data_IF_471801255539
#
_entry.id   IF_471801255539
#
_cell.length_a   1.000
_cell.length_b   1.000
_cell.length_c   1.000
_cell.angle_alpha   90.00
_cell.angle_beta   90.00
_cell.angle_gamma   90.00
#
_symmetry.space_group_name_H-M   'P 1'
#
loop_
_entity.id
_entity.type
_entity.pdbx_description
1 polymer ?
#
# COMPACT_ATOMS: atom_id res chain seq x y z
N UNK A 1 -17.52 11.81 59.72
CA UNK A 1 -16.64 10.62 60.00
C UNK A 1 -17.28 9.75 59.42
N UNK A 2 -16.80 8.81 58.39
CA UNK A 2 -15.29 8.82 57.59
C UNK A 2 -15.69 8.91 55.83
N UNK A 3 -14.49 9.41 55.56
CA UNK A 3 -14.42 9.05 54.12
C UNK A 3 -14.56 7.89 53.81
N UNK A 4 -14.64 7.63 52.14
CA UNK A 4 -14.05 7.06 51.40
C UNK A 4 -14.29 6.84 49.85
N UNK A 5 -13.90 7.06 48.72
CA UNK A 5 -13.95 7.38 47.52
C UNK A 5 -13.31 5.80 46.88
N UNK A 6 -13.09 5.61 45.37
CA UNK A 6 -14.07 4.54 44.74
C UNK A 6 -13.68 3.50 44.79
N UNK A 7 -13.97 2.49 43.99
CA UNK A 7 -13.17 1.15 43.39
C UNK A 7 -14.04 0.72 41.90
N UNK A 8 -13.29 1.12 40.85
CA UNK A 8 -13.49 0.67 39.57
C UNK A 8 -12.67 -0.76 39.34
N UNK A 9 -13.65 -1.83 39.50
CA UNK A 9 -13.11 -3.21 39.19
C UNK A 9 -12.72 -3.45 37.89
N UNK A 10 -11.73 -2.64 37.55
CA UNK A 10 -10.80 -3.31 36.08
C UNK A 10 -11.02 -4.72 35.91
N UNK A 11 -11.75 -4.89 34.96
CA UNK A 11 -11.61 -6.55 34.20
C UNK A 11 -10.34 -6.77 33.46
N UNK A 12 -9.26 -7.13 34.21
CA UNK A 12 -7.63 -7.42 33.63
C UNK A 12 -8.06 -8.62 33.89
N UNK A 13 -8.26 -9.14 32.24
CA UNK A 13 -8.09 -10.54 32.00
C UNK A 13 -6.90 -10.78 31.97
N UNK A 14 -5.86 -11.22 32.87
CA UNK A 14 -4.77 -11.39 33.05
C UNK A 14 -4.48 -13.17 31.66
N UNK A 15 -4.31 -12.64 31.04
CA UNK A 15 -3.51 -13.91 29.60
C UNK A 15 -2.84 -14.48 30.15
N UNK A 16 -2.73 -15.89 31.09
CA UNK A 16 -1.70 -16.62 31.14
C UNK A 16 -1.38 -17.24 30.18
N UNK A 17 -0.02 -16.77 30.06
CA UNK A 17 0.70 -17.28 28.87
C UNK A 17 1.08 -18.85 29.36
N UNK A 18 0.43 -19.74 28.80
CA UNK A 18 0.63 -21.21 28.96
C UNK A 18 1.47 -21.55 27.88
N UNK A 19 3.13 -21.14 28.64
CA UNK A 19 4.27 -21.54 28.60
C UNK A 19 4.28 -23.47 28.24
N UNK A 20 3.78 -23.85 27.07
CA UNK A 20 3.77 -25.39 26.47
C UNK A 20 5.04 -25.09 25.73
N UNK A 21 6.28 -25.81 25.70
CA UNK A 21 7.23 -26.36 25.77
C UNK A 21 6.66 -26.99 24.50
N UNK A 22 6.12 -26.79 23.06
CA UNK A 22 6.32 -27.48 22.33
C UNK A 22 7.46 -27.87 21.54
N UNK A 23 8.11 -28.91 21.29
CA UNK A 23 8.87 -28.97 19.97
C UNK A 23 8.30 -29.61 18.71
N UNK A 24 7.93 -28.47 18.69
CA UNK A 24 6.45 -28.18 17.58
C UNK A 24 7.43 -27.59 16.47
N UNK A 25 6.94 -28.30 14.70
CA UNK A 25 6.66 -27.39 13.45
C UNK A 25 7.38 -25.79 13.58
N UNK A 26 8.14 -25.28 13.17
CA UNK A 26 8.17 -23.63 13.56
C UNK A 26 6.62 -23.20 12.49
N UNK A 27 5.86 -22.63 13.12
CA UNK A 27 4.48 -21.90 12.72
C UNK A 27 5.41 -20.66 11.99
N UNK A 28 5.44 -20.48 10.57
CA UNK A 28 5.47 -18.82 10.53
C UNK A 28 4.08 -17.76 10.35
N UNK A 29 3.80 -17.08 11.59
CA UNK A 29 2.49 -15.97 11.23
C UNK A 29 2.73 -15.10 10.87
N UNK A 30 2.09 -14.57 9.94
CA UNK A 30 2.53 -13.20 9.05
C UNK A 30 1.21 -12.44 9.67
N UNK A 31 1.11 -11.53 10.15
CA UNK A 31 -0.25 -11.16 10.76
C UNK A 31 -0.51 -10.07 9.16
N UNK A 32 -1.81 -9.97 8.97
CA UNK A 32 -2.52 -9.45 7.85
C UNK A 32 -3.34 -8.09 8.11
N UNK A 33 -2.15 -7.20 7.84
CA UNK A 33 -3.20 -5.82 8.36
C UNK A 33 -4.18 -5.19 7.31
N UNK A 34 -5.05 -3.99 7.49
CA UNK A 34 -5.74 -3.73 6.91
C UNK A 34 -4.90 -2.89 6.08
N UNK A 35 -5.54 -2.45 4.75
CA UNK A 35 -4.27 -1.74 3.31
C UNK A 35 -4.51 -0.42 3.76
N UNK A 36 -5.36 0.70 4.43
CA UNK A 36 -4.80 1.78 5.22
C UNK A 36 -3.78 1.79 6.56
N UNK A 37 -3.42 0.53 6.94
CA UNK A 37 -1.91 0.58 7.95
C UNK A 37 -1.08 0.25 6.63
N UNK A 38 -1.25 -0.84 6.12
CA UNK A 38 0.05 -0.97 5.01
C UNK A 38 -0.03 0.24 4.14
N UNK A 39 -0.41 1.23 3.49
CA UNK A 39 -0.06 2.00 3.21
C UNK A 39 0.43 2.96 3.96
N UNK A 40 0.08 3.75 5.17
CA UNK A 40 0.77 4.15 6.49
C UNK A 40 2.42 3.90 6.19
N UNK A 41 2.31 2.72 6.87
CA UNK A 41 3.54 1.92 6.94
C UNK A 41 4.44 2.11 5.89
N UNK A 42 4.46 1.94 4.50
CA UNK A 42 5.09 1.74 3.38
C UNK A 42 5.16 3.49 3.07
N UNK A 43 4.18 4.22 3.47
CA UNK A 43 4.42 5.76 3.38
C UNK A 43 5.54 6.66 4.23
N UNK A 44 5.75 6.17 5.29
CA UNK A 44 6.59 6.62 6.23
C UNK A 44 7.26 6.05 5.93
N UNK A 45 7.92 4.85 5.73
CA UNK A 45 9.44 3.88 5.28
C UNK A 45 9.79 4.51 4.08
N UNK A 46 9.04 5.19 3.55
CA UNK A 46 9.34 5.45 2.04
C UNK A 46 9.96 6.91 2.13
N UNK A 47 8.92 8.02 2.96
CA UNK A 47 9.52 9.12 3.15
C UNK A 47 11.21 9.30 4.16
N UNK A 48 11.48 8.03 5.17
CA UNK A 48 12.48 7.83 5.71
C UNK A 48 13.49 7.69 5.03
N UNK A 49 13.58 7.49 3.17
CA UNK A 49 14.82 7.26 2.66
C UNK A 49 15.50 8.90 2.17
N UNK A 50 16.77 8.97 2.06
CA UNK A 50 17.56 9.92 1.92
C UNK A 50 17.08 10.46 0.65
N UNK A 51 16.92 11.94 1.08
CA UNK A 51 16.29 12.86 -0.27
C UNK A 51 15.09 12.65 -0.93
N UNK A 52 14.29 11.94 -0.31
CA UNK A 52 12.37 11.38 -0.67
C UNK A 52 12.20 13.06 -0.40
N UNK A 53 11.33 13.21 -1.43
CA UNK A 53 10.28 14.94 -1.30
C UNK A 53 9.01 14.47 -1.17
N UNK A 54 8.81 13.30 -2.08
CA UNK A 54 7.31 12.51 -2.25
C UNK A 54 7.02 11.06 -1.90
N UNK A 55 6.20 10.68 -1.82
CA UNK A 55 6.02 9.24 -2.45
C UNK A 55 4.83 8.61 -3.31
N UNK A 56 5.21 8.15 -3.70
CA UNK A 56 4.12 7.48 -5.19
C UNK A 56 3.78 5.88 -4.66
N UNK A 57 2.45 6.24 -4.52
CA UNK A 57 1.84 4.93 -3.90
C UNK A 57 0.65 4.10 -4.88
N UNK A 58 0.82 3.20 -5.06
CA UNK A 58 -0.07 2.43 -5.91
C UNK A 58 -0.37 0.98 -5.51
N UNK A 59 -1.67 0.68 -5.66
CA UNK A 59 -2.56 -0.86 -5.58
C UNK A 59 -2.38 -1.61 -7.06
N UNK A 60 -1.67 -2.70 -6.63
CA UNK A 60 -1.93 -3.73 -7.71
C UNK A 60 -2.08 -4.85 -7.32
N UNK A 61 -2.96 -5.93 -8.38
CA UNK A 61 -3.10 -6.83 -8.48
C UNK A 61 -2.49 -7.90 -8.61
N UNK A 62 -2.22 -9.19 -7.93
CA UNK A 62 -1.44 -10.57 -8.50
C UNK A 62 -1.97 -11.64 -7.98
N UNK A 63 -1.77 -12.68 -8.36
CA UNK A 63 -2.20 -14.41 -7.97
C UNK A 63 -2.91 -14.60 -6.83
N UNK A 64 -2.05 -13.89 -5.69
CA UNK A 64 -2.16 -14.26 -4.47
C UNK A 64 -2.88 -13.04 -3.47
N UNK A 65 -2.73 -11.74 -4.34
CA UNK A 65 -4.00 -10.72 -3.81
C UNK A 65 -3.47 -9.31 -4.09
N UNK A 66 -4.12 -8.39 -3.56
CA UNK A 66 -3.73 -7.37 -3.65
C UNK A 66 -2.61 -6.61 -2.83
N UNK A 67 -1.59 -6.05 -3.17
CA UNK A 67 -0.23 -5.58 -3.15
C UNK A 67 -0.17 -3.97 -3.06
N UNK A 68 -0.02 -3.44 -1.88
CA UNK A 68 0.54 -1.62 -1.69
C UNK A 68 2.07 -1.83 -2.16
N UNK A 69 1.94 -0.95 -3.49
CA UNK A 69 3.86 -0.30 -3.30
C UNK A 69 3.37 1.03 -3.42
N UNK A 70 4.54 1.24 -2.60
CA UNK A 70 5.06 2.82 -2.17
C UNK A 70 6.44 3.28 -2.77
N UNK A 71 6.94 4.11 -3.66
CA UNK A 71 7.97 4.40 -4.27
C UNK A 71 8.51 6.18 -3.82
N UNK A 72 9.51 5.44 -3.34
CA UNK A 72 9.78 7.13 -2.79
C UNK A 72 10.81 8.21 -3.91
N UNK A 73 10.16 9.38 -3.73
CA UNK A 73 10.63 10.09 -5.06
C UNK A 73 10.93 10.97 -4.44
N UNK A 74 12.61 11.39 -5.42
CA UNK A 74 13.37 12.39 -5.32
C UNK A 74 13.17 14.05 -5.94
N UNK A 75 13.39 15.22 -5.85
CA UNK A 75 13.20 15.99 -6.43
C UNK A 75 13.44 16.27 -7.64
N UNK A 76 14.03 15.60 -8.65
CA UNK A 76 13.96 14.96 -9.73
C UNK A 76 12.93 14.19 -10.48
N UNK A 77 12.40 13.12 -9.55
CA UNK A 77 11.54 12.19 -10.05
C UNK A 77 10.31 13.53 -9.81
N UNK A 78 9.73 14.11 -8.83
CA UNK A 78 8.70 14.85 -9.07
C UNK A 78 8.63 15.92 -10.21
N UNK A 79 9.68 16.82 -10.41
CA UNK A 79 9.75 17.17 -11.74
C UNK A 79 9.36 16.62 -13.03
N UNK A 80 10.08 15.17 -13.08
CA UNK A 80 9.98 14.37 -14.42
C UNK A 80 8.00 13.78 -14.16
N UNK A 81 7.79 13.29 -13.31
CA UNK A 81 6.18 12.83 -13.36
C UNK A 81 5.57 14.50 -13.70
N UNK A 82 5.50 15.65 -13.39
CA UNK A 82 4.90 16.52 -13.34
C UNK A 82 5.21 17.15 -15.02
N UNK A 83 6.39 16.98 -15.66
CA UNK A 83 6.72 16.89 -17.07
C UNK A 83 5.61 15.77 -18.07
N UNK A 84 5.35 14.93 -17.22
CA UNK A 84 4.78 13.79 -18.05
C UNK A 84 3.17 13.44 -18.26
N UNK A 85 2.57 14.62 -16.88
CA UNK A 85 1.16 14.53 -16.66
C UNK A 85 1.13 15.82 -17.67
N UNK A 86 1.72 17.21 -18.17
CA UNK A 86 1.42 17.72 -18.88
C UNK A 86 1.34 17.74 -20.38
N UNK A 87 2.44 16.72 -20.42
CA UNK A 87 2.09 16.17 -21.99
C UNK A 87 1.28 15.26 -22.00
N UNK A 88 0.40 14.73 -21.28
CA UNK A 88 -0.46 14.01 -20.77
C UNK A 88 -1.47 14.64 -22.01
N UNK A 89 -1.80 16.08 -20.94
CA UNK A 89 -2.98 16.95 -20.70
C UNK A 89 -2.84 17.73 -22.19
N UNK A 90 -1.66 18.16 -22.51
CA UNK A 90 -1.28 18.62 -23.94
C UNK A 90 -1.95 18.11 -25.58
N UNK A 91 -1.68 16.84 -24.96
CA UNK A 91 -1.59 15.89 -26.30
C UNK A 91 -3.22 15.65 -26.62
N UNK A 92 -3.33 16.31 -27.70
CA UNK A 92 -4.69 16.12 -29.04
C UNK A 92 -5.15 14.91 -29.21
N UNK A 93 -3.89 13.73 -29.24
CA UNK A 93 -4.44 12.51 -29.40
C UNK A 93 -5.79 11.56 -28.71
N UNK A 94 -6.37 11.37 -29.50
CA UNK A 94 -7.55 10.49 -28.58
C UNK A 94 -7.26 9.25 -27.86
N UNK A 95 -7.87 9.28 -26.76
CA UNK A 95 -7.48 8.39 -25.83
C UNK A 95 -7.84 6.93 -26.25
N UNK A 96 -6.65 6.16 -26.89
CA UNK A 96 -7.44 4.66 -27.65
C UNK A 96 -7.30 3.64 -27.39
N UNK A 97 -7.73 4.10 -25.93
CA UNK A 97 -8.24 3.06 -24.74
C UNK A 97 -8.69 3.15 -23.95
N UNK A 98 -9.67 3.36 -23.73
CA UNK A 98 -10.67 3.57 -22.45
C UNK A 98 -10.17 3.50 -21.30
N UNK A 99 -9.54 4.31 -20.67
CA UNK A 99 -9.13 4.46 -19.35
C UNK A 99 -9.91 4.51 -18.27
N UNK A 100 -10.18 4.08 -16.90
CA UNK A 100 -10.74 4.90 -16.08
C UNK A 100 -9.94 4.57 -14.40
N UNK A 101 -9.42 5.96 -14.47
CA UNK A 101 -8.06 6.35 -12.92
C UNK A 101 -6.89 5.31 -13.92
N UNK A 102 -6.25 4.27 -13.12
CA UNK A 102 -5.47 3.68 -13.70
C UNK A 102 -5.63 2.38 -14.33
N UNK A 103 -7.09 1.71 -14.58
CA UNK A 103 -7.10 1.02 -15.50
C UNK A 103 -7.59 1.18 -16.76
N UNK A 104 -7.25 0.37 -17.83
CA UNK A 104 -7.38 0.74 -18.99
C UNK A 104 -8.08 -0.88 -19.78
N UNK A 105 -9.33 -0.50 -20.43
CA UNK A 105 -9.65 -2.10 -21.32
C UNK A 105 -9.11 -2.12 -21.93
N UNK A 106 -7.87 -3.24 -22.52
CA UNK A 106 -7.33 -3.63 -23.39
C UNK A 106 -7.77 -4.72 -24.55
N UNK A 107 -8.32 -4.56 -25.26
CA UNK A 107 -9.19 -5.60 -26.36
C UNK A 107 -7.76 -6.41 -26.43
N UNK A 108 -7.95 -7.89 -26.97
CA UNK A 108 -7.29 -8.92 -27.01
C UNK A 108 -6.50 -8.69 -28.34
N UNK A 109 -7.14 -7.87 -29.62
CA UNK A 109 -6.68 -7.38 -30.53
C UNK A 109 -5.59 -6.68 -31.28
N UNK A 110 -5.03 -5.82 -29.96
CA UNK A 110 -4.22 -4.87 -30.33
C UNK A 110 -2.99 -5.57 -30.22
N UNK A 111 -1.99 -7.11 -30.39
CA UNK A 111 -0.97 -7.57 -30.18
C UNK A 111 -0.85 -8.53 -31.87
N UNK A 112 -2.23 -8.00 -32.78
CA UNK A 112 -2.38 -8.15 -34.54
C UNK A 112 -1.61 -7.50 -35.21
N UNK A 113 0.22 -7.57 -34.71
CA UNK A 113 1.20 -6.74 -35.89
C UNK A 113 0.34 -7.13 -37.00
N UNK A 114 0.57 -5.99 -38.46
CA UNK A 114 0.05 -6.29 -39.99
C UNK A 114 0.98 -7.08 -40.00
N UNK A 115 1.11 -8.51 -40.27
CA UNK A 115 1.49 -9.57 -40.83
C UNK A 115 1.92 -9.20 -42.63
N UNK A 116 3.29 -8.05 -43.13
CA UNK A 116 3.79 -7.55 -44.10
C UNK A 116 3.64 -8.54 -45.04
#
# INVERSE_FOLDING_TARGET
>A
MTEEKPNEETNLQETEALETKNEGVPHFITPLHPIVLQVGEHVIAALEEEDTVAVLTTITGSTIGQQVISIPLKAEHVQQVHQLIEQIHESKEPERVPCVGFHCLLDEDVDKEPKK
#
